data_IF_709983981445
#
_entry.id   IF_709983981445
#
_cell.length_a   1.000
_cell.length_b   1.000
_cell.length_c   1.000
_cell.angle_alpha   90.00
_cell.angle_beta   90.00
_cell.angle_gamma   90.00
#
_symmetry.space_group_name_H-M   'P 1'
#
loop_
_entity.id
_entity.type
_entity.pdbx_description
1 polymer ?
#
# COMPACT_ATOMS: atom_id res chain seq x y z
N UNK A 1 -24.13 17.29 8.59
CA UNK A 1 -23.18 16.59 9.65
C UNK A 1 -21.61 17.28 9.00
N UNK A 2 -20.71 17.76 9.80
CA UNK A 2 -19.36 17.66 9.04
C UNK A 2 -18.77 16.61 8.85
N UNK A 3 -18.12 17.06 7.38
CA UNK A 3 -16.92 15.95 7.19
C UNK A 3 -16.26 15.16 8.34
N UNK A 4 -15.75 16.36 8.96
CA UNK A 4 -14.54 15.52 9.91
C UNK A 4 -15.56 14.71 11.22
N UNK A 5 -16.83 15.42 11.31
CA UNK A 5 -17.92 14.48 12.28
C UNK A 5 -17.71 12.80 11.76
N UNK A 6 -17.98 12.75 10.42
CA UNK A 6 -18.12 12.02 9.45
C UNK A 6 -17.18 10.23 9.53
N UNK A 7 -15.99 11.76 9.50
CA UNK A 7 -14.73 10.81 9.53
C UNK A 7 -14.08 10.16 11.01
N UNK A 8 -14.49 10.94 11.63
CA UNK A 8 -14.34 10.65 13.27
C UNK A 8 -15.27 8.84 13.41
N UNK A 9 -16.46 9.15 13.11
CA UNK A 9 -17.33 7.57 12.68
C UNK A 9 -16.98 6.66 12.45
N UNK A 10 -16.75 7.28 11.07
CA UNK A 10 -15.85 5.92 10.03
C UNK A 10 -14.71 5.16 10.86
N UNK A 11 -13.82 5.84 11.56
CA UNK A 11 -12.70 5.87 12.13
C UNK A 11 -13.37 4.76 13.50
N UNK A 12 -14.23 5.05 14.33
CA UNK A 12 -14.63 4.47 15.24
C UNK A 12 -15.47 3.00 14.76
N UNK A 13 -15.69 3.00 13.79
CA UNK A 13 -16.67 1.76 13.22
C UNK A 13 -15.33 0.70 12.72
N UNK A 14 -14.19 1.30 12.77
CA UNK A 14 -12.89 0.68 11.70
C UNK A 14 -12.60 -0.04 13.16
N UNK A 15 -12.26 1.02 14.04
CA UNK A 15 -11.53 0.49 15.62
C UNK A 15 -11.48 -1.08 16.02
N UNK A 16 -13.19 -1.19 15.92
CA UNK A 16 -13.79 -2.27 16.25
C UNK A 16 -13.67 -3.89 15.44
N UNK A 17 -13.06 -3.61 14.46
CA UNK A 17 -12.69 -4.61 13.38
C UNK A 17 -11.02 -5.28 13.12
N UNK A 18 -11.25 -6.15 12.55
CA UNK A 18 -9.74 -6.89 12.33
C UNK A 18 -9.07 -6.40 11.54
N UNK A 19 -9.00 -4.84 11.31
CA UNK A 19 -8.50 -4.68 10.02
C UNK A 19 -6.97 -4.17 11.22
N UNK A 20 -6.84 -3.82 12.01
CA UNK A 20 -5.47 -3.87 13.02
C UNK A 20 -4.56 -4.63 12.92
N UNK A 21 -4.86 -5.28 13.80
CA UNK A 21 -4.01 -7.44 13.64
C UNK A 21 -3.69 -6.98 11.70
N UNK A 22 -4.02 -7.19 10.81
CA UNK A 22 -3.70 -7.30 9.53
C UNK A 22 -3.09 -6.44 8.90
N UNK A 23 -2.83 -5.38 9.37
CA UNK A 23 -1.47 -3.99 9.10
C UNK A 23 -0.39 -4.40 9.58
N UNK A 24 -0.13 -5.34 10.66
CA UNK A 24 1.24 -5.94 11.04
C UNK A 24 1.47 -7.39 10.40
N UNK A 25 0.14 -7.91 9.73
CA UNK A 25 0.96 -9.59 9.50
C UNK A 25 1.73 -9.12 8.13
N UNK A 26 1.33 -8.41 6.98
CA UNK A 26 2.80 -8.33 5.72
C UNK A 26 3.91 -7.79 5.96
N UNK A 27 3.89 -6.75 7.12
CA UNK A 27 5.56 -6.13 7.53
C UNK A 27 6.27 -7.02 7.96
N UNK A 28 5.07 -7.97 8.88
CA UNK A 28 6.54 -8.88 9.79
C UNK A 28 6.98 -10.13 9.20
N UNK A 29 5.90 -10.79 7.45
CA UNK A 29 6.10 -11.52 7.17
C UNK A 29 7.53 -11.46 6.41
N UNK A 30 7.92 -10.21 6.04
CA UNK A 30 8.60 -9.33 4.72
C UNK A 30 10.28 -9.41 6.20
N UNK A 31 9.74 -8.60 7.04
CA UNK A 31 11.16 -8.36 7.99
C UNK A 31 11.48 -9.76 8.44
N UNK A 32 10.92 -10.71 9.07
CA UNK A 32 11.16 -12.30 9.39
C UNK A 32 12.22 -12.49 8.36
N UNK A 33 11.30 -12.39 6.70
CA UNK A 33 12.15 -12.99 6.06
C UNK A 33 13.67 -12.67 5.85
N UNK A 34 13.73 -11.38 5.53
CA UNK A 34 15.09 -10.15 5.90
C UNK A 34 16.06 -10.89 6.73
N UNK A 35 15.37 -10.97 8.30
CA UNK A 35 16.26 -11.29 9.31
C UNK A 35 16.95 -12.68 8.94
N UNK A 36 16.16 -13.38 8.64
CA UNK A 36 16.44 -14.94 8.63
C UNK A 36 17.43 -15.12 7.46
N UNK A 37 17.88 -14.06 6.39
CA UNK A 37 18.68 -14.04 5.25
C UNK A 37 19.59 -13.22 5.54
N UNK A 38 20.07 -12.30 6.79
CA UNK A 38 20.82 -11.41 7.34
C UNK A 38 21.97 -11.53 6.68
N UNK A 39 22.83 -13.10 6.90
CA UNK A 39 23.78 -13.22 6.42
C UNK A 39 24.54 -13.03 4.68
N UNK A 40 23.76 -13.13 4.14
CA UNK A 40 23.88 -12.79 2.49
C UNK A 40 23.60 -11.57 2.30
N UNK A 41 23.46 -10.69 2.91
CA UNK A 41 23.64 -8.99 2.53
C UNK A 41 24.97 -8.35 3.16
N UNK A 42 25.63 -9.03 4.25
CA UNK A 42 26.54 -9.02 4.79
C UNK A 42 28.15 -9.04 4.32
N UNK A 43 27.97 -8.87 2.97
CA UNK A 43 28.96 -9.34 1.93
C UNK A 43 29.94 -8.40 0.97
N UNK A 44 30.64 -8.55 0.77
CA UNK A 44 31.99 -7.16 -0.24
C UNK A 44 30.76 -7.15 -1.08
N UNK A 45 30.17 -7.80 -1.69
CA UNK A 45 29.51 -7.20 -2.96
C UNK A 45 28.06 -6.34 -2.83
N UNK A 46 27.95 -5.30 -1.47
CA UNK A 46 26.80 -4.58 -0.99
C UNK A 46 28.03 -3.39 -0.34
N UNK A 47 27.38 -2.51 -1.08
CA UNK A 47 28.26 -0.85 -0.58
C UNK A 47 27.17 -0.78 0.77
N UNK A 48 26.30 -0.56 1.15
CA UNK A 48 25.89 -0.53 2.63
C UNK A 48 24.22 -1.65 2.19
N UNK A 49 24.99 -2.59 3.17
CA UNK A 49 24.66 -4.44 4.03
C UNK A 49 22.81 -3.95 4.04
N UNK A 50 22.59 -3.05 5.39
CA UNK A 50 21.01 -2.73 5.41
C UNK A 50 20.34 -2.18 4.33
N UNK A 51 20.73 -1.05 3.47
CA UNK A 51 19.63 -0.63 2.73
C UNK A 51 19.69 -1.47 1.50
N UNK A 52 20.64 -2.56 1.13
CA UNK A 52 20.35 -3.88 0.44
C UNK A 52 19.40 -4.67 0.65
N UNK A 53 19.27 -4.85 2.22
CA UNK A 53 18.62 -5.97 2.36
C UNK A 53 17.01 -5.30 2.99
N UNK A 54 16.94 -4.13 3.09
CA UNK A 54 15.53 -3.03 2.75
C UNK A 54 15.02 -3.28 1.70
N UNK A 55 16.12 -3.04 0.30
CA UNK A 55 15.75 -2.97 -0.51
C UNK A 55 14.70 -3.95 -1.42
N UNK A 56 15.59 -5.00 -1.02
CA UNK A 56 14.92 -6.60 -1.52
C UNK A 56 13.44 -6.84 -0.43
N UNK A 57 13.45 -6.79 0.56
CA UNK A 57 12.90 -6.64 1.49
C UNK A 57 11.55 -5.93 1.10
N UNK A 58 11.69 -4.67 0.56
CA UNK A 58 10.51 -3.57 -0.06
C UNK A 58 9.93 -4.39 -1.03
N UNK A 59 10.86 -4.55 -1.64
CA UNK A 59 10.12 -5.72 -3.07
C UNK A 59 9.48 -6.42 -3.27
N UNK A 60 9.57 -7.53 -2.69
CA UNK A 60 8.76 -8.59 -2.11
C UNK A 60 7.63 -7.48 -1.34
N UNK A 61 7.55 -7.03 -0.56
CA UNK A 61 6.76 -6.29 0.09
C UNK A 61 5.63 -5.64 -0.90
N UNK A 62 6.41 -4.68 -1.75
CA UNK A 62 5.69 -3.93 -2.88
C UNK A 62 4.70 -4.61 -4.03
N UNK A 63 5.67 -5.74 -4.45
CA UNK A 63 5.39 -6.62 -5.37
C UNK A 63 3.69 -7.43 -5.35
N UNK A 64 3.85 -7.91 -3.85
CA UNK A 64 2.94 -8.98 -3.51
C UNK A 64 2.04 -8.68 -2.08
N UNK A 65 3.07 -8.23 -0.94
CA UNK A 65 2.15 -8.47 0.27
C UNK A 65 1.27 -6.83 0.21
N UNK A 66 2.05 -5.63 0.09
CA UNK A 66 1.21 -4.26 0.19
C UNK A 66 0.22 -4.45 -0.56
N UNK A 67 -0.03 -4.92 -2.31
CA UNK A 67 -1.37 -5.22 -2.99
C UNK A 67 -2.40 -5.95 -2.12
N UNK A 68 -1.76 -7.30 -1.48
CA UNK A 68 -2.68 -8.01 -1.08
C UNK A 68 -3.15 -7.45 0.46
N UNK A 69 -2.77 -6.59 0.94
CA UNK A 69 -3.14 -6.19 2.29
C UNK A 69 -4.47 -4.32 1.70
N UNK A 70 -3.72 -3.98 0.80
CA UNK A 70 -5.01 -3.31 0.38
C UNK A 70 -5.97 -3.69 -0.36
N UNK A 71 -6.41 -4.40 -1.06
CA UNK A 71 -7.15 -5.61 -1.57
C UNK A 71 -8.09 -5.84 -0.41
N UNK A 72 -7.43 -6.64 0.91
CA UNK A 72 -8.39 -7.09 1.95
C UNK A 72 -8.74 -5.71 2.93
N UNK A 73 -8.12 -4.43 3.35
CA UNK A 73 -8.59 -3.75 3.92
C UNK A 73 -9.49 -2.76 3.19
N UNK A 74 -9.58 -2.63 1.73
CA UNK A 74 -10.74 -2.32 0.78
C UNK A 74 -11.96 -3.01 1.02
N UNK A 75 -11.45 -4.25 0.81
CA UNK A 75 -13.05 -4.91 1.04
C UNK A 75 -13.80 -5.55 2.40
N UNK A 76 -12.88 -4.97 3.41
CA UNK A 76 -12.94 -5.14 4.68
C UNK A 76 -14.31 -3.58 5.20
N UNK A 77 -13.10 -2.68 4.53
CA UNK A 77 -14.17 -1.59 4.37
C UNK A 77 -15.31 -1.09 3.84
N UNK A 78 -15.54 -1.66 2.61
CA UNK A 78 -16.66 -1.71 2.20
C UNK A 78 -17.49 -2.83 2.57
N UNK A 79 -17.48 -3.94 2.73
CA UNK A 79 -18.04 -4.31 3.51
C UNK A 79 -18.77 -4.87 4.67
N UNK A 80 -18.34 -3.61 5.83
CA UNK A 80 -19.37 -3.29 6.98
C UNK A 80 -20.32 -2.89 6.37
N UNK A 81 -20.90 -2.26 5.75
CA UNK A 81 -22.15 -1.48 5.42
C UNK A 81 -23.43 -2.53 4.57
N UNK A 82 -22.61 -3.30 3.94
CA UNK A 82 -23.40 -4.49 3.52
C UNK A 82 -24.26 -5.49 4.58
N UNK A 83 -22.79 -5.89 6.13
CA UNK A 83 -23.64 -6.45 7.08
C UNK A 83 -24.43 -5.31 7.70
N UNK A 84 -25.42 -6.31 8.89
CA UNK A 84 -26.59 -5.43 9.86
C UNK A 84 -27.15 -4.18 9.46
N UNK A 85 -27.65 -4.30 8.03
CA UNK A 85 -28.51 -3.10 7.58
C UNK A 85 -28.09 -1.78 7.52
N UNK A 86 -26.77 -1.79 7.53
CA UNK A 86 -25.72 -0.61 8.39
C UNK A 86 -26.66 0.91 6.87
N UNK A 87 -26.67 0.18 5.76
CA UNK A 87 -27.34 1.14 4.93
C UNK A 87 -28.48 1.69 4.99
N UNK A 88 -29.61 1.14 5.57
CA UNK A 88 -30.98 1.77 5.74
C UNK A 88 -30.50 2.66 7.03
N UNK A 89 -29.79 2.62 8.33
CA UNK A 89 -29.31 3.28 8.85
C UNK A 89 -28.98 4.87 8.65
N UNK A 90 -27.93 4.80 7.73
CA UNK A 90 -27.18 5.38 7.14
C UNK A 90 -28.07 6.49 5.79
N UNK A 91 -29.12 6.21 5.34
CA UNK A 91 -30.14 6.76 5.02
C UNK A 91 -31.22 7.56 5.63
N UNK A 92 -31.01 7.17 7.11
CA UNK A 92 -31.94 8.28 7.98
C UNK A 92 -30.70 9.31 8.60
N UNK A 93 -29.72 9.24 7.74
CA UNK A 93 -28.71 10.03 8.82
C UNK A 93 -28.51 11.74 6.83
N UNK A 94 -28.83 12.72 7.52
CA UNK A 94 -28.54 14.08 6.34
C UNK A 94 -26.97 13.97 6.24
N UNK A 95 -26.41 13.17 5.20
CA UNK A 95 -25.28 13.24 4.94
C UNK A 95 -25.02 13.23 3.36
N UNK A 96 -24.40 13.56 2.50
CA UNK A 96 -24.09 13.05 1.20
C UNK A 96 -23.18 12.01 1.03
N UNK A 97 -23.62 11.28 0.10
CA UNK A 97 -22.79 9.35 0.09
C UNK A 97 -21.76 10.37 -0.51
N UNK A 98 -21.16 11.15 -1.67
CA UNK A 98 -20.14 11.36 -1.70
C UNK A 98 -19.37 11.51 -0.92
N UNK A 99 -19.34 12.31 0.07
CA UNK A 99 -18.44 12.68 1.43
C UNK A 99 -18.74 11.83 2.16
N UNK A 100 -19.52 10.57 2.17
CA UNK A 100 -19.57 9.00 3.05
C UNK A 100 -18.42 8.26 2.19
N UNK A 101 -18.20 8.38 0.93
CA UNK A 101 -17.48 7.92 0.39
C UNK A 101 -15.99 8.01 0.58
N UNK A 102 -15.66 9.55 0.29
CA UNK A 102 -14.28 10.32 0.42
C UNK A 102 -13.96 10.11 2.14
N UNK A 103 -14.55 9.98 2.95
CA UNK A 103 -14.54 9.48 4.26
C UNK A 103 -13.92 8.34 4.74
N UNK A 104 -14.75 7.12 3.94
CA UNK A 104 -14.33 6.00 3.56
C UNK A 104 -12.65 5.67 2.91
N UNK A 105 -12.77 6.65 1.93
CA UNK A 105 -11.54 6.53 1.49
C UNK A 105 -10.18 7.42 2.14
N UNK A 106 -10.59 8.28 2.68
CA UNK A 106 -9.62 8.81 3.90
C UNK A 106 -9.05 7.85 5.32
N UNK A 107 -9.90 6.85 5.39
CA UNK A 107 -10.15 5.97 6.56
C UNK A 107 -9.02 4.72 5.77
N UNK A 108 -9.14 4.82 5.02
CA UNK A 108 -8.72 3.53 4.33
C UNK A 108 -6.86 3.68 4.33
N UNK A 109 -6.58 5.38 3.40
CA UNK A 109 -5.12 5.61 3.34
C UNK A 109 -4.58 5.79 4.97
N UNK A 110 -5.68 6.10 5.73
CA UNK A 110 -4.60 6.12 7.49
C UNK A 110 -4.24 4.87 7.56
N UNK A 111 -5.52 3.48 7.22
CA UNK A 111 -4.54 2.22 7.72
C UNK A 111 -3.65 2.12 7.04
N UNK A 112 -3.21 1.91 5.73
CA UNK A 112 -2.44 1.90 5.05
C UNK A 112 -1.45 2.74 5.32
N UNK A 113 -1.03 4.22 5.87
CA UNK A 113 -0.28 4.69 6.29
C UNK A 113 0.44 4.47 7.21
N UNK A 114 -0.36 3.80 8.44
CA UNK A 114 -0.23 3.01 9.69
C UNK A 114 0.96 1.94 9.34
N UNK A 115 0.20 1.06 8.03
CA UNK A 115 0.74 -0.27 7.50
C UNK A 115 2.45 -0.07 7.01
N UNK A 116 2.51 1.29 6.72
CA UNK A 116 4.31 1.72 6.19
C UNK A 116 4.81 2.13 7.17
N UNK A 117 4.15 3.02 8.20
CA UNK A 117 4.88 3.09 9.93
C UNK A 117 5.01 1.62 10.75
N UNK A 118 4.86 1.25 10.54
CA UNK A 118 4.66 -0.96 11.37
C UNK A 118 5.80 -1.48 10.19
N UNK A 119 5.55 -1.00 8.89
CA UNK A 119 7.02 -1.87 7.80
C UNK A 119 8.51 -1.22 8.67
N UNK A 120 8.31 0.11 8.91
CA UNK A 120 9.69 1.07 8.99
C UNK A 120 9.74 0.69 10.69
N UNK A 121 9.56 0.91 11.42
CA UNK A 121 9.43 0.20 12.66
C UNK A 121 9.95 -1.26 13.39
N UNK A 122 9.50 -1.99 12.29
CA UNK A 122 9.70 -3.40 12.21
C UNK A 122 11.07 -3.63 12.03
N UNK A 123 11.36 -3.02 10.68
CA UNK A 123 12.70 -3.16 10.01
C UNK A 123 13.47 -2.21 10.94
N UNK A 124 13.61 -1.16 11.58
CA UNK A 124 14.39 -0.67 12.38
C UNK A 124 14.57 -1.89 14.21
N UNK A 125 13.37 -1.99 14.30
CA UNK A 125 14.20 -2.60 15.41
C UNK A 125 14.89 -4.45 14.86
N UNK A 126 14.25 -4.91 13.90
CA UNK A 126 14.75 -6.07 13.73
C UNK A 126 16.14 -6.08 13.19
N UNK A 127 16.43 -4.99 12.78
CA UNK A 127 18.31 -4.39 12.46
C UNK A 127 18.64 -4.03 13.48
N UNK A 128 18.32 -2.97 15.10
CA UNK A 128 19.18 -3.29 15.86
C UNK A 128 19.16 -4.53 16.85
N UNK A 129 18.22 -5.21 16.56
CA UNK A 129 18.08 -6.86 17.48
C UNK A 129 19.81 -7.19 16.55
N UNK A 130 19.59 -7.38 15.33
CA UNK A 130 20.47 -8.34 14.02
C UNK A 130 21.73 -7.87 14.57
N UNK A 131 22.04 -5.88 15.08
CA UNK A 131 23.72 -5.34 15.20
C UNK A 131 23.96 -6.08 16.36
N UNK A 132 23.26 -6.30 17.52
CA UNK A 132 23.29 -6.27 18.89
C UNK A 132 23.81 -8.16 18.94
N UNK A 133 23.31 -8.87 18.19
CA UNK A 133 23.35 -10.12 18.24
C UNK A 133 24.59 -11.09 17.18
N UNK A 134 24.70 -10.08 16.34
CA UNK A 134 25.63 -10.72 14.71
C UNK A 134 26.85 -9.77 14.52
N UNK A 135 27.07 -8.88 15.62
CA UNK A 135 28.25 -8.49 16.02
C UNK A 135 28.03 -7.01 14.82
N UNK A 136 27.20 -6.84 13.90
CA UNK A 136 27.39 -6.12 12.42
C UNK A 136 27.61 -4.77 13.27
N UNK A 137 28.34 -3.90 12.54
CA UNK A 137 29.16 -2.18 12.63
C UNK A 137 28.73 -1.70 12.20
N UNK A 138 27.96 -2.37 10.78
CA UNK A 138 27.38 -1.00 9.83
C UNK A 138 25.87 -0.03 10.43
N UNK A 139 25.87 1.29 10.34
CA UNK A 139 24.67 1.89 10.79
C UNK A 139 23.74 1.62 10.08
N UNK A 140 22.52 1.66 10.95
CA UNK A 140 21.25 1.55 9.92
C UNK A 140 20.86 3.03 9.32
N UNK A 141 20.92 3.31 7.98
CA UNK A 141 21.03 4.54 7.27
C UNK A 141 19.42 5.17 7.59
N UNK A 142 18.27 5.50 8.60
CA UNK A 142 17.42 5.36 9.02
C UNK A 142 16.66 6.76 7.85
N UNK A 143 17.39 7.68 7.86
CA UNK A 143 16.70 8.74 6.91
C UNK A 143 16.36 8.00 5.33
N UNK A 144 17.27 7.17 5.02
CA UNK A 144 17.22 6.27 3.82
C UNK A 144 15.98 5.76 3.87
N UNK A 145 15.56 5.22 4.74
CA UNK A 145 14.56 3.88 5.16
C UNK A 145 13.61 5.04 5.04
N UNK A 146 13.09 5.98 5.80
CA UNK A 146 12.14 6.91 5.44
C UNK A 146 11.69 7.35 4.43
N UNK A 147 12.94 7.72 3.79
CA UNK A 147 12.70 8.35 2.15
C UNK A 147 11.75 7.11 1.52
N UNK A 148 12.47 5.82 1.40
CA UNK A 148 11.69 5.30 0.58
C UNK A 148 10.15 4.42 1.08
N UNK A 149 10.24 4.60 2.18
CA UNK A 149 8.23 4.26 3.07
C UNK A 149 7.54 5.21 2.29
N UNK A 150 8.66 6.60 2.77
CA UNK A 150 7.24 7.54 2.05
C UNK A 150 7.31 7.67 0.71
N UNK A 151 7.65 6.98 -0.14
CA UNK A 151 8.04 7.18 -1.71
C UNK A 151 6.84 6.05 -2.01
N UNK A 152 7.06 4.88 -1.04
CA UNK A 152 5.91 3.77 -1.17
C UNK A 152 4.50 4.04 -0.86
N UNK A 153 4.65 4.79 -0.07
CA UNK A 153 2.96 5.28 0.06
C UNK A 153 2.96 6.59 -0.94
N UNK A 154 3.35 7.24 -1.49
CA UNK A 154 2.75 7.87 -2.97
C UNK A 154 2.42 7.48 -3.66
N UNK A 155 3.68 5.90 -3.88
CA UNK A 155 3.17 5.36 -5.18
C UNK A 155 2.10 4.36 -5.08
N UNK A 156 1.48 3.72 -3.91
CA UNK A 156 0.96 3.32 -4.01
C UNK A 156 -0.67 3.88 -3.97
N UNK A 157 -0.70 5.23 -3.65
CA UNK A 157 -1.88 6.16 -4.28
C UNK A 157 -3.06 5.38 -5.40
N UNK A 158 -2.16 5.66 -6.39
CA UNK A 158 -3.33 5.35 -7.91
C UNK A 158 -3.86 4.00 -7.69
N UNK A 159 -2.58 2.93 -6.90
CA UNK A 159 -3.52 1.66 -7.06
C UNK A 159 -4.72 1.96 -5.87
N UNK A 160 -4.00 2.08 -4.79
CA UNK A 160 -5.29 2.04 -3.69
C UNK A 160 -6.99 2.74 -4.36
N UNK A 161 -6.70 3.29 -5.23
CA UNK A 161 -7.89 4.14 -6.09
C UNK A 161 -8.82 3.14 -6.65
N UNK A 162 -7.67 2.48 -7.36
CA UNK A 162 -7.91 1.78 -8.69
C UNK A 162 -8.79 0.35 -7.72
N UNK A 163 -8.23 -0.13 -6.65
CA UNK A 163 -8.67 -1.18 -5.96
C UNK A 163 -10.03 -0.87 -5.23
N UNK A 164 -10.10 0.56 -4.83
CA UNK A 164 -11.00 0.85 -4.08
C UNK A 164 -11.97 1.20 -5.01
N UNK A 165 -12.30 1.46 -6.25
CA UNK A 165 -13.14 1.57 -7.48
C UNK A 165 -13.80 0.32 -7.47
N UNK A 166 -12.85 -0.60 -7.88
CA UNK A 166 -13.48 -2.28 -8.30
C UNK A 166 -14.57 -2.83 -6.86
N UNK A 167 -13.67 -1.90 -5.96
CA UNK A 167 -14.42 -2.68 -4.50
C UNK A 167 -15.75 -2.18 -3.81
N UNK A 168 -16.10 -0.95 -4.66
CA UNK A 168 -17.46 -0.04 -4.77
C UNK A 168 -18.19 -0.73 -5.81
N UNK A 169 -17.86 -0.97 -7.51
CA UNK A 169 -18.64 -0.95 -8.25
C UNK A 169 -19.00 -2.57 -7.83
N UNK A 170 -18.16 -3.80 -7.98
CA UNK A 170 -18.92 -4.92 -7.10
C UNK A 170 -18.90 -4.90 -5.69
N UNK A 171 -20.44 -5.67 -5.25
CA UNK A 171 -21.00 -5.76 -4.27
C UNK A 171 -20.33 -6.82 -3.91
N UNK A 172 -20.11 -8.36 -4.26
CA UNK A 172 -19.56 -9.66 -3.75
C UNK A 172 -18.05 -9.34 -3.55
N UNK A 173 -18.09 -9.15 -2.47
CA UNK A 173 -16.10 -9.29 -1.99
C UNK A 173 -15.66 -10.49 -2.70
N UNK A 174 -15.81 -11.50 -2.68
CA UNK A 174 -15.33 -13.24 -3.72
C UNK A 174 -15.06 -11.98 -4.95
N UNK A 175 -15.52 -11.60 -5.51
CA UNK A 175 -15.48 -10.83 -7.02
C UNK A 175 -14.30 -9.70 -6.98
N UNK A 176 -14.49 -8.72 -6.04
CA UNK A 176 -13.68 -7.60 -5.82
C UNK A 176 -12.15 -8.20 -5.59
N UNK A 177 -12.25 -9.40 -4.68
CA UNK A 177 -10.86 -9.61 -4.34
C UNK A 177 -10.20 -10.43 -5.86
N UNK A 178 -10.94 -11.10 -6.24
CA UNK A 178 -10.37 -11.88 -7.45
C UNK A 178 -9.99 -11.15 -8.88
N UNK A 179 -10.86 -10.16 -8.95
CA UNK A 179 -10.82 -8.49 -9.99
C UNK A 179 -9.26 -8.07 -9.61
N UNK A 180 -9.07 -7.63 -8.66
CA UNK A 180 -7.84 -6.96 -8.02
C UNK A 180 -7.08 -7.71 -8.08
N UNK A 181 -6.64 -9.37 -7.56
CA UNK A 181 -5.51 -10.25 -7.73
C UNK A 181 -5.36 -10.27 -8.87
N UNK A 182 -6.18 -10.41 -9.74
CA UNK A 182 -6.71 -10.40 -11.60
C UNK A 182 -5.04 -9.54 -11.93
N UNK A 183 -5.51 -8.50 -11.71
CA UNK A 183 -4.67 -6.96 -12.16
C UNK A 183 -3.57 -6.77 -10.94
N UNK A 184 -3.02 -7.67 -10.09
CA UNK A 184 -2.10 -7.26 -9.31
C UNK A 184 -0.86 -7.99 -9.90
N UNK A 185 -1.38 -9.38 -10.16
CA UNK A 185 -0.48 -10.60 -10.57
C UNK A 185 0.78 -10.08 -12.25
N UNK A 186 -0.42 -9.54 -13.03
CA UNK A 186 0.89 -9.06 -13.84
C UNK A 186 1.45 -7.72 -13.75
N UNK A 187 1.40 -7.17 -12.24
CA UNK A 187 2.15 -5.76 -12.18
C UNK A 187 4.10 -5.86 -12.10
N UNK A 188 4.40 -7.23 -11.96
CA UNK A 188 5.58 -7.61 -11.93
C UNK A 188 5.94 -7.61 -13.39
N UNK A 189 5.54 -7.84 -14.88
CA UNK A 189 5.53 -8.11 -16.12
C UNK A 189 5.72 -7.05 -16.62
N UNK A 190 4.68 -6.06 -16.61
CA UNK A 190 4.18 -5.12 -16.78
C UNK A 190 5.19 -3.82 -16.63
N UNK A 191 6.04 -4.53 -15.12
CA UNK A 191 6.80 -3.25 -14.58
C UNK A 191 8.20 -3.13 -15.55
N UNK A 192 8.36 -3.92 -16.20
CA UNK A 192 9.51 -4.53 -17.21
C UNK A 192 8.87 -4.12 -18.65
N UNK A 193 7.88 -3.60 -18.82
CA UNK A 193 7.58 -2.87 -20.33
C UNK A 193 7.14 -1.14 -20.34
N UNK A 194 7.45 -0.49 -21.49
CA UNK A 194 6.98 1.00 -21.87
C UNK A 194 5.38 1.04 -20.74
N UNK A 195 4.56 -0.19 -21.04
CA UNK A 195 3.09 0.02 -20.60
C UNK A 195 3.01 0.37 -18.77
N UNK A 196 4.57 0.33 -17.87
CA UNK A 196 4.24 0.59 -16.60
C UNK A 196 3.85 2.51 -16.04
N UNK A 197 3.94 2.85 -17.37
CA UNK A 197 3.30 4.43 -16.63
C UNK A 197 1.74 4.23 -16.93
N UNK A 198 1.09 3.48 -17.26
CA UNK A 198 -0.73 3.58 -16.93
C UNK A 198 -1.05 2.62 -16.22
N UNK A 199 -0.27 1.67 -16.02
CA UNK A 199 -0.42 0.86 -14.99
C UNK A 199 -0.41 0.85 -13.74
N UNK A 200 -0.95 1.63 -12.77
CA UNK A 200 -0.95 1.54 -11.36
C UNK A 200 -0.60 0.57 -10.56
N UNK A 201 -1.09 -0.72 -10.87
CA UNK A 201 -0.59 -1.87 -10.00
C UNK A 201 0.60 -2.17 -9.67
N UNK A 202 1.69 -1.80 -10.70
CA UNK A 202 3.43 -1.62 -10.62
C UNK A 202 3.90 -0.97 -10.58
N UNK A 203 3.42 0.69 -9.77
CA UNK A 203 4.17 1.75 -9.49
C UNK A 203 5.25 1.35 -8.52
N UNK A 204 4.32 0.75 -7.21
CA UNK A 204 4.89 0.89 -6.18
C UNK A 204 6.14 -0.44 -5.95
N UNK A 205 5.88 -1.26 -6.71
CA UNK A 205 7.29 -2.74 -7.19
C UNK A 205 7.99 -1.89 -7.92
N UNK A 206 7.74 -1.12 -9.14
CA UNK A 206 8.68 -0.56 -10.00
C UNK A 206 9.77 0.36 -9.83
N UNK A 207 9.10 1.50 -8.46
CA UNK A 207 9.74 2.13 -7.86
C UNK A 207 11.07 1.35 -7.46
N UNK A 208 10.79 0.60 -6.50
CA UNK A 208 11.38 -0.19 -5.89
C UNK A 208 12.75 -1.20 -6.35
N UNK A 209 12.55 -1.84 -7.92
CA UNK A 209 12.93 -2.13 -8.16
C UNK A 209 13.96 -1.76 -8.87
N UNK A 210 13.54 0.15 -9.65
CA UNK A 210 14.84 0.68 -10.03
C UNK A 210 15.69 1.11 -8.92
N UNK A 211 15.58 0.76 -8.03
CA UNK A 211 16.73 1.31 -6.59
C UNK A 211 17.52 -0.27 -6.28
N UNK A 212 17.24 -1.09 -7.09
CA UNK A 212 17.85 -2.63 -6.16
C UNK A 212 19.42 -2.54 -6.62
N UNK A 213 19.71 -2.02 -7.90
CA UNK A 213 20.95 -2.19 -8.42
C UNK A 213 21.78 -1.37 -7.77
N UNK A 214 21.17 -0.12 -6.65
CA UNK A 214 22.24 1.15 -6.83
C UNK A 214 23.54 0.73 -5.32
N UNK A 215 23.10 -0.76 -4.95
CA UNK A 215 23.64 -1.10 -3.80
C UNK A 215 24.40 -2.23 -4.21
N UNK A 216 24.67 -2.42 -5.57
CA UNK A 216 25.69 -3.76 -6.43
C UNK A 216 26.84 -2.76 -6.74
N UNK A 217 28.00 -3.37 -6.66
CA UNK A 217 29.51 -3.07 -7.41
C UNK A 217 28.87 -2.67 -8.79
N UNK A 218 28.45 -3.90 -9.35
CA UNK A 218 27.69 -3.48 -11.23
C UNK A 218 27.13 -2.29 -10.69
N UNK A 219 26.64 -1.06 -10.82
CA UNK A 219 26.24 0.08 -11.44
C UNK A 219 25.16 -0.02 -12.73
N UNK A 220 24.30 -0.79 -12.68
CA UNK A 220 23.56 -0.10 -14.22
C UNK A 220 22.07 1.01 -13.51
N UNK A 221 22.59 1.91 -13.32
CA UNK A 221 21.52 2.81 -12.90
C UNK A 221 20.12 2.76 -13.84
N UNK A 222 19.26 2.14 -13.46
CA UNK A 222 18.13 2.24 -13.86
C UNK A 222 17.44 3.60 -12.91
N UNK A 223 17.33 4.84 -13.11
CA UNK A 223 17.08 6.08 -12.28
C UNK A 223 15.28 5.90 -13.06
N UNK A 224 14.73 6.00 -11.43
CA UNK A 224 13.12 6.31 -11.79
C UNK A 224 13.15 7.88 -11.72
N UNK A 225 12.19 7.54 -13.12
CA UNK A 225 12.04 9.05 -13.77
C UNK A 225 10.85 9.70 -13.06
N UNK A 226 10.72 10.42 -12.54
CA UNK A 226 9.69 11.60 -11.43
C UNK A 226 8.82 11.86 -13.18
N UNK A 227 9.59 12.25 -14.17
CA UNK A 227 8.44 12.23 -15.15
C UNK A 227 8.77 11.66 -16.45
N UNK A 228 7.77 10.77 -17.13
CA UNK A 228 6.73 11.50 -17.19
C UNK A 228 5.23 10.99 -15.89
N UNK A 229 6.18 10.02 -14.87
CA UNK A 229 5.56 9.38 -13.87
C UNK A 229 4.40 10.41 -12.98
N UNK A 230 4.79 11.41 -12.82
CA UNK A 230 3.86 12.01 -11.79
C UNK A 230 2.56 12.54 -12.27
N UNK A 231 2.50 12.97 -13.29
CA UNK A 231 1.13 13.94 -14.00
C UNK A 231 0.67 12.62 -14.48
N UNK A 232 1.03 11.38 -15.11
CA UNK A 232 0.25 10.12 -15.19
C UNK A 232 -0.43 9.63 -14.38
N UNK A 233 0.28 9.10 -12.98
CA UNK A 233 -0.05 9.45 -11.76
C UNK A 233 -1.01 9.53 -10.71
N UNK A 234 -1.10 11.03 -11.03
CA UNK A 234 -2.05 11.90 -10.59
C UNK A 234 -3.34 12.41 -11.18
N UNK A 235 -3.18 12.20 -12.63
CA UNK A 235 -4.10 12.00 -13.57
C UNK A 235 -5.32 10.94 -13.63
N UNK A 236 -4.40 9.74 -13.13
CA UNK A 236 -5.27 8.04 -13.20
C UNK A 236 -5.66 8.28 -11.73
N UNK A 237 -4.74 8.36 -10.60
CA UNK A 237 -5.24 8.82 -9.08
C UNK A 237 -6.76 9.87 -9.10
N UNK A 238 -6.85 10.70 -9.49
CA UNK A 238 -7.86 11.79 -10.04
C UNK A 238 -8.81 11.02 -10.73
N UNK A 239 -9.22 10.65 -11.75
CA UNK A 239 -9.73 9.73 -12.53
C UNK A 239 -10.87 9.37 -11.46
N UNK A 240 -9.97 7.56 -11.45
CA UNK A 240 -10.49 6.80 -10.71
C UNK A 240 -11.39 7.05 -9.31
N UNK A 241 -10.48 8.01 -8.76
CA UNK A 241 -11.03 7.87 -6.91
C UNK A 241 -12.47 9.36 -7.56
N UNK A 242 -12.47 10.02 -8.57
CA UNK A 242 -13.65 10.48 -9.07
C UNK A 242 -14.86 9.76 -9.49
N UNK A 243 -14.43 8.53 -10.16
CA UNK A 243 -15.46 7.14 -10.71
C UNK A 243 -15.90 6.69 -9.38
N UNK A 244 -14.83 6.32 -8.57
CA UNK A 244 -15.22 5.36 -7.38
C UNK A 244 -16.37 6.21 -6.57
N UNK A 245 -16.23 8.26 -6.64
CA UNK A 245 -16.90 8.10 -5.34
C UNK A 245 -18.22 8.74 -6.55
N UNK A 246 -18.23 8.60 -7.68
CA UNK A 246 -19.58 8.81 -8.02
C UNK A 246 -20.08 7.65 -8.38
N UNK A 247 -20.00 6.39 -8.39
CA UNK A 247 -20.59 4.82 -8.37
C UNK A 247 -21.08 4.66 -7.15
N UNK A 248 -20.20 5.01 -6.28
CA UNK A 248 -20.41 4.51 -4.41
C UNK A 248 -22.07 5.69 -4.31
N UNK A 249 -22.19 7.06 -5.02
CA UNK A 249 -23.07 7.84 -4.43
C UNK A 249 -24.36 7.51 -5.52
N UNK A 250 -24.38 6.55 -6.46
CA UNK A 250 -25.29 5.91 -8.04
C UNK A 250 -25.81 4.96 -7.26
N UNK A 251 -24.96 4.10 -6.51
CA UNK A 251 -25.55 2.58 -5.94
C UNK A 251 -26.49 2.29 -4.82
N UNK A 252 -26.71 3.55 -4.29
CA UNK A 252 -27.47 3.01 -3.01
C UNK A 252 -29.70 3.77 -3.89
N UNK A 253 -29.73 4.29 -4.79
CA UNK A 253 -30.60 4.33 -5.32
C UNK A 253 -30.96 3.21 -5.91
N UNK A 254 -30.79 1.60 -6.21
CA UNK A 254 -31.58 0.73 -6.29
C UNK A 254 -31.52 -0.03 -5.07
#
# INVERSE_FOLDING_TARGET
MSFWELLKIEFKKVKHGKIVPLIFVAPLLVVVSGVVNLQSYFTPEYTNAWAAMFIQSALVYAYYLLPLSMIVVCVMIAGRETQNNGILKMLALPVSRYTLSAAKFCVLLFYLFMEMIVFLIMFVIAGFIATNTAGITEALPIMYLLKWCAGLFLTMLPSVAAMWAITVLFEKPLLSVGLNLLLVIPGVLVANTPLWIVYPYCYSGYLVSCSLHDFTTESVSGAFELFPFLPCAALIFALVLMVAVTQFGKKEMR
#
